data_IF_281098106956
#
_entry.id   IF_281098106956
#
_cell.length_a   1.000
_cell.length_b   1.000
_cell.length_c   1.000
_cell.angle_alpha   90.00
_cell.angle_beta   90.00
_cell.angle_gamma   90.00
#
_symmetry.space_group_name_H-M   'P 1'
#
loop_
_entity.id
_entity.type
_entity.pdbx_description
1 polymer ?
#
# COMPACT_ATOMS: atom_id res chain seq x y z
N UNK A 1 16.49 49.08 -4.95
CA UNK A 1 16.54 47.32 -4.77
C UNK A 1 15.75 46.84 -4.31
N UNK A 2 15.06 46.16 -5.46
CA UNK A 2 13.56 45.39 -4.64
C UNK A 2 14.57 44.09 -4.76
N UNK A 3 15.02 43.49 -3.04
CA UNK A 3 15.75 42.19 -2.85
C UNK A 3 14.53 41.25 -3.25
N UNK A 4 14.18 40.67 -4.00
CA UNK A 4 13.21 39.54 -4.74
C UNK A 4 13.43 38.23 -3.47
N UNK A 5 13.35 38.18 -1.96
CA UNK A 5 13.16 37.27 -1.48
C UNK A 5 12.31 36.20 -2.09
N UNK A 6 13.34 35.57 -3.54
CA UNK A 6 12.59 34.26 -4.01
C UNK A 6 13.01 33.27 -3.10
N UNK A 7 11.34 32.52 -2.88
CA UNK A 7 11.39 31.04 -2.23
C UNK A 7 13.04 30.25 -2.18
N UNK A 8 13.52 30.71 -3.84
CA UNK A 8 14.67 29.52 -4.00
C UNK A 8 16.18 30.70 -3.22
N UNK A 9 15.76 32.04 -3.10
CA UNK A 9 17.01 32.28 -2.61
C UNK A 9 16.96 32.16 -0.96
N UNK A 10 15.89 32.35 -0.70
CA UNK A 10 15.65 31.79 1.11
C UNK A 10 16.01 30.14 1.31
N UNK A 11 15.83 29.04 0.35
CA UNK A 11 16.26 28.24 0.53
C UNK A 11 17.59 27.81 0.44
N UNK A 12 18.53 28.60 -0.38
CA UNK A 12 19.65 28.54 -0.73
C UNK A 12 20.58 29.90 0.30
N UNK A 13 20.07 30.52 0.93
CA UNK A 13 20.76 30.66 2.24
C UNK A 13 20.53 30.27 3.33
N UNK A 14 19.09 29.01 3.42
CA UNK A 14 19.12 28.49 5.05
C UNK A 14 20.70 27.87 5.79
N UNK A 15 20.19 27.78 6.78
CA UNK A 15 21.42 27.11 7.47
C UNK A 15 21.27 25.54 7.39
N UNK A 16 22.50 24.64 7.11
CA UNK A 16 22.87 23.58 6.75
C UNK A 16 22.11 22.99 7.19
N UNK A 17 21.63 22.94 8.34
CA UNK A 17 21.29 21.32 8.40
C UNK A 17 19.15 22.18 8.16
N UNK A 18 19.16 22.91 8.08
CA UNK A 18 17.50 23.47 7.41
C UNK A 18 17.66 23.19 5.78
N UNK A 19 18.82 23.38 5.06
CA UNK A 19 18.50 22.94 3.81
C UNK A 19 18.76 21.34 3.69
N UNK A 20 19.31 20.27 4.85
CA UNK A 20 19.42 18.81 4.90
C UNK A 20 17.67 18.62 5.28
N UNK A 21 17.06 19.21 6.32
CA UNK A 21 15.65 19.03 6.16
C UNK A 21 15.22 18.89 4.94
N UNK A 22 14.75 20.33 4.33
CA UNK A 22 14.48 20.65 3.41
C UNK A 22 14.28 19.27 1.82
N UNK A 23 15.53 19.37 1.89
CA UNK A 23 16.09 18.00 1.08
C UNK A 23 15.38 16.94 1.47
N UNK A 24 15.49 16.02 2.41
CA UNK A 24 14.67 14.85 2.81
C UNK A 24 13.16 15.43 2.89
N UNK A 25 12.70 16.53 3.33
CA UNK A 25 10.83 16.22 2.65
C UNK A 25 10.69 16.55 1.70
N UNK A 26 11.87 16.75 0.26
CA UNK A 26 11.28 17.24 -1.23
C UNK A 26 11.55 15.55 -1.26
N UNK A 27 12.73 14.39 -0.91
CA UNK A 27 13.32 13.98 -1.00
C UNK A 27 11.69 12.25 -1.18
N UNK A 28 11.10 12.49 0.19
CA UNK A 28 10.30 11.77 1.50
C UNK A 28 8.64 12.04 -0.32
N UNK A 29 8.20 13.44 -0.49
CA UNK A 29 7.51 13.59 -1.44
C UNK A 29 7.80 13.24 -2.51
N UNK A 30 8.68 13.08 -3.71
CA UNK A 30 8.79 12.52 -4.71
C UNK A 30 8.64 10.87 -4.86
N UNK A 31 9.29 10.52 -3.78
CA UNK A 31 9.13 8.69 -3.45
C UNK A 31 7.50 8.50 -2.90
N UNK A 32 7.00 9.63 -2.31
CA UNK A 32 5.46 9.26 -1.37
C UNK A 32 4.53 9.56 -3.19
N UNK A 33 4.97 10.50 -4.13
CA UNK A 33 4.01 10.56 -5.56
C UNK A 33 4.11 9.56 -6.22
N UNK A 34 5.78 9.09 -6.28
CA UNK A 34 5.75 7.67 -7.50
C UNK A 34 5.20 6.56 -6.35
N UNK A 35 5.44 6.13 -5.55
CA UNK A 35 4.31 5.01 -4.83
C UNK A 35 2.81 4.95 -4.67
N UNK A 36 2.38 6.27 -4.49
CA UNK A 36 1.27 6.76 -5.02
C UNK A 36 0.86 6.49 -6.21
N UNK A 37 1.16 6.91 -7.62
CA UNK A 37 1.27 6.53 -8.76
C UNK A 37 1.75 4.48 -9.14
N UNK A 38 2.32 4.06 -8.63
CA UNK A 38 2.89 2.61 -8.37
C UNK A 38 1.07 1.82 -8.06
N UNK A 39 1.03 2.46 -6.66
CA UNK A 39 -0.69 1.89 -5.96
C UNK A 39 -1.72 1.96 -6.94
N UNK A 40 -1.78 3.23 -7.44
CA UNK A 40 -3.39 3.36 -8.58
C UNK A 40 -3.43 2.34 -9.61
N UNK A 41 -2.36 1.66 -10.11
CA UNK A 41 -2.10 1.14 -10.97
C UNK A 41 -2.27 -0.04 -10.89
N UNK A 42 -1.42 -0.68 -9.69
CA UNK A 42 -2.00 -2.19 -8.68
C UNK A 42 -3.49 -2.35 -8.22
N UNK A 43 -3.76 -1.37 -7.90
CA UNK A 43 -5.89 -1.89 -7.64
C UNK A 43 -6.18 -1.91 -8.61
N UNK A 44 -5.60 -0.66 -9.97
CA UNK A 44 -6.70 -1.14 -11.10
C UNK A 44 -6.95 -2.08 -11.66
N UNK A 45 -5.09 -2.69 -11.74
CA UNK A 45 -4.86 -4.11 -12.32
C UNK A 45 -5.65 -5.50 -11.14
N UNK A 46 -5.87 -5.16 -9.85
CA UNK A 46 -6.13 -6.15 -9.01
C UNK A 46 -7.83 -6.17 -9.49
N UNK A 47 -8.33 -5.02 -9.16
CA UNK A 47 -9.98 -5.11 -9.36
C UNK A 47 -10.48 -5.57 -10.88
N UNK A 48 -9.46 -5.33 -11.79
CA UNK A 48 -9.82 -5.69 -13.33
C UNK A 48 -9.96 -7.44 -13.55
N UNK A 49 -8.47 -7.50 -12.79
CA UNK A 49 -8.58 -9.32 -11.97
C UNK A 49 -9.52 -9.83 -12.03
N UNK A 50 -9.90 -9.53 -10.72
CA UNK A 50 -11.30 -10.26 -9.85
C UNK A 50 -12.28 -10.01 -10.91
N UNK A 51 -12.79 -9.06 -11.13
CA UNK A 51 -13.96 -9.15 -12.23
C UNK A 51 -13.84 -10.15 -13.63
N UNK A 52 -12.84 -10.17 -14.23
CA UNK A 52 -12.94 -11.46 -15.41
C UNK A 52 -12.98 -12.65 -14.46
N UNK A 53 -12.06 -13.03 -13.15
CA UNK A 53 -12.10 -13.68 -12.93
C UNK A 53 -13.41 -14.71 -12.26
N UNK A 54 -13.79 -13.61 -11.92
CA UNK A 54 -16.18 -13.95 -10.76
C UNK A 54 -16.87 -14.24 -12.38
N UNK A 55 -16.64 -13.71 -13.45
CA UNK A 55 -17.46 -13.91 -14.57
C UNK A 55 -16.98 -15.35 -15.35
N UNK A 56 -15.96 -15.44 -15.64
CA UNK A 56 -15.27 -16.67 -15.63
C UNK A 56 -15.66 -17.97 -14.40
N UNK A 57 -15.71 -17.80 -13.52
CA UNK A 57 -15.75 -18.52 -12.16
C UNK A 57 -17.84 -19.31 -12.35
N UNK A 58 -18.24 -18.02 -12.17
CA UNK A 58 -19.93 -18.16 -12.21
C UNK A 58 -20.30 -18.18 -13.45
N UNK A 59 -19.29 -18.64 -14.72
CA UNK A 59 -20.24 -19.42 -16.04
C UNK A 59 -20.72 -20.59 -16.17
N UNK A 60 -20.28 -21.53 -15.02
CA UNK A 60 -20.38 -22.51 -14.68
C UNK A 60 -19.05 -23.86 -15.95
N UNK A 61 -18.22 -23.38 -15.99
CA UNK A 61 -17.24 -23.38 -16.39
C UNK A 61 -16.96 -24.84 -15.32
N UNK A 62 -16.37 -25.54 -15.95
CA UNK A 62 -15.87 -27.18 -14.69
C UNK A 62 -14.57 -26.91 -13.92
N UNK A 63 -13.91 -26.68 -13.04
CA UNK A 63 -13.29 -26.26 -12.11
C UNK A 63 -11.97 -26.85 -12.36
N UNK A 64 -12.08 -28.25 -13.17
CA UNK A 64 -10.56 -28.48 -13.50
C UNK A 64 -10.24 -27.81 -14.87
N UNK A 65 -10.73 -27.75 -15.78
CA UNK A 65 -10.72 -26.70 -16.97
C UNK A 65 -10.00 -25.22 -16.61
N UNK A 66 -11.00 -24.60 -15.64
CA UNK A 66 -10.86 -23.64 -15.40
C UNK A 66 -9.26 -22.92 -14.51
N UNK A 67 -8.76 -24.45 -13.62
CA UNK A 67 -7.57 -24.43 -13.04
C UNK A 67 -6.27 -24.87 -14.33
N UNK A 68 -6.67 -25.47 -14.97
CA UNK A 68 -5.87 -25.56 -16.50
C UNK A 68 -5.72 -24.73 -17.43
N UNK A 69 -6.63 -23.27 -17.40
CA UNK A 69 -6.70 -22.27 -17.93
C UNK A 69 -5.85 -21.30 -17.51
N UNK A 70 -5.87 -21.07 -16.03
CA UNK A 70 -5.62 -20.05 -14.86
C UNK A 70 -4.16 -20.44 -14.43
N UNK A 71 -3.86 -21.66 -14.67
CA UNK A 71 -2.42 -22.01 -14.19
C UNK A 71 -1.54 -22.20 -15.76
N UNK A 72 -2.16 -21.74 -16.67
CA UNK A 72 -1.09 -21.93 -18.19
C UNK A 72 -0.98 -20.51 -18.42
N UNK A 73 -1.85 -19.22 -17.56
CA UNK A 73 -1.69 -18.28 -17.91
C UNK A 73 -0.86 -17.68 -17.22
N UNK A 74 0.62 -16.91 -17.75
CA UNK A 74 1.38 -16.41 -17.09
C UNK A 74 1.40 -14.94 -16.01
N UNK A 75 0.49 -14.32 -16.72
CA UNK A 75 -0.75 -13.30 -15.55
C UNK A 75 -1.67 -13.72 -14.71
N UNK A 76 -1.66 -14.58 -14.57
CA UNK A 76 -2.57 -15.47 -13.28
C UNK A 76 -2.58 -15.65 -12.10
N UNK A 77 -1.21 -15.07 -11.12
CA UNK A 77 -0.85 -15.10 -10.62
C UNK A 77 -1.17 -14.30 -9.43
N UNK A 78 -2.06 -13.68 -9.33
CA UNK A 78 -2.61 -12.65 -8.14
C UNK A 78 -3.85 -12.51 -8.00
N UNK A 79 -4.33 -12.45 -7.17
CA UNK A 79 -6.25 -11.99 -6.46
C UNK A 79 -6.56 -13.00 -5.84
N UNK A 80 -7.81 -12.86 -7.06
CA UNK A 80 -8.30 -14.57 -6.48
C UNK A 80 -7.98 -15.54 -7.22
N UNK A 81 -7.63 -15.57 -8.42
CA UNK A 81 -7.10 -16.65 -9.31
C UNK A 81 -5.98 -17.64 -8.71
N UNK A 82 -5.23 -16.64 -7.45
CA UNK A 82 -3.75 -17.78 -6.88
C UNK A 82 -4.81 -18.08 -5.74
N UNK A 83 -5.79 -17.47 -4.98
CA UNK A 83 -6.71 -18.31 -4.51
C UNK A 83 -7.42 -19.45 -4.25
N UNK A 84 -8.06 -19.61 -5.53
CA UNK A 84 -8.87 -20.74 -6.35
C UNK A 84 -7.77 -21.60 -6.61
N UNK A 85 -6.63 -21.39 -7.64
CA UNK A 85 -5.29 -22.78 -7.82
C UNK A 85 -4.86 -23.00 -6.53
N UNK A 86 -4.71 -21.81 -5.45
CA UNK A 86 -4.40 -22.83 -4.09
C UNK A 86 -5.21 -24.02 -3.26
N UNK A 87 -6.28 -23.69 -3.61
CA UNK A 87 -7.44 -24.38 -3.09
C UNK A 87 -7.38 -25.49 -3.82
N UNK A 88 -8.24 -25.32 -5.18
CA UNK A 88 -8.30 -26.44 -6.08
C UNK A 88 -7.18 -27.37 -5.86
N UNK A 89 -5.55 -26.84 -6.24
CA UNK A 89 -4.63 -27.81 -6.24
C UNK A 89 -4.60 -28.39 -5.12
N UNK A 90 -4.74 -27.96 -3.77
CA UNK A 90 -4.10 -28.86 -2.70
C UNK A 90 -5.47 -29.95 -2.54
N UNK A 91 -7.17 -29.28 -2.92
CA UNK A 91 -8.08 -30.27 -3.04
C UNK A 91 -7.54 -31.23 -3.93
N UNK A 92 -7.38 -31.38 -5.46
CA UNK A 92 -7.22 -32.04 -5.62
C UNK A 92 -6.47 -33.39 -5.57
N UNK A 93 -4.74 -32.86 -5.29
CA UNK A 93 -3.77 -33.62 -4.34
C UNK A 93 -4.09 -34.37 -2.94
N UNK A 94 -4.86 -33.86 -2.35
CA UNK A 94 -5.67 -35.12 -1.24
C UNK A 94 -6.73 -35.96 -1.63
N UNK A 95 -7.37 -35.04 -2.28
CA UNK A 95 -8.59 -36.36 -2.76
C UNK A 95 -7.66 -37.31 -3.20
N UNK A 96 -6.37 -37.68 -3.64
CA UNK A 96 -5.74 -38.13 -4.46
C UNK A 96 -5.67 -39.54 -3.44
N UNK A 97 -5.05 -38.86 -2.48
CA UNK A 97 -3.96 -39.41 -1.01
C UNK A 97 -5.23 -39.90 0.15
N UNK A 98 -6.05 -39.07 -0.12
CA UNK A 98 -6.93 -39.42 0.98
C UNK A 98 -8.35 -39.93 1.14
N UNK A 99 -8.52 -40.62 1.56
CA UNK A 99 -10.48 -40.79 1.99
C UNK A 99 -11.19 -40.19 2.60
N UNK A 100 -10.44 -39.45 3.70
CA UNK A 100 -11.21 -38.25 4.38
C UNK A 100 -11.74 -37.58 3.76
N UNK A 101 -13.36 -36.92 3.88
CA UNK A 101 -13.93 -35.39 3.21
C UNK A 101 -13.17 -34.44 4.25
N UNK A 102 -13.03 -34.62 6.03
CA UNK A 102 -12.98 -33.36 6.41
C UNK A 102 -11.41 -32.74 6.33
N UNK A 103 -10.38 -34.01 6.18
CA UNK A 103 -8.79 -33.54 6.00
C UNK A 103 -8.43 -33.02 4.74
N UNK A 104 -9.36 -33.35 3.43
CA UNK A 104 -9.43 -32.90 2.09
C UNK A 104 -10.01 -31.43 2.14
N UNK A 105 -10.89 -30.89 3.30
CA UNK A 105 -11.64 -29.60 3.19
C UNK A 105 -10.50 -28.95 3.62
N UNK A 106 -10.07 -29.40 5.11
CA UNK A 106 -9.29 -28.92 6.16
C UNK A 106 -7.89 -28.08 5.50
N UNK A 107 -7.13 -28.82 4.17
CA UNK A 107 -6.00 -28.81 3.65
C UNK A 107 -5.99 -27.56 2.60
N UNK A 108 -7.59 -27.55 2.17
CA UNK A 108 -8.02 -26.79 0.58
C UNK A 108 -7.84 -25.64 1.62
N UNK A 109 -8.66 -25.65 2.84
CA UNK A 109 -9.28 -24.07 3.39
C UNK A 109 -7.82 -23.50 4.33
N UNK A 110 -6.78 -24.24 4.53
CA UNK A 110 -5.77 -23.79 4.59
C UNK A 110 -4.45 -23.75 3.62
N UNK A 111 -4.91 -24.10 2.59
CA UNK A 111 -3.87 -23.35 1.27
C UNK A 111 -4.46 -22.20 0.70
N UNK A 112 -6.01 -21.78 0.98
CA UNK A 112 -6.66 -20.95 0.31
C UNK A 112 -6.11 -19.41 1.29
N UNK A 113 -6.46 -19.68 2.72
CA UNK A 113 -5.52 -18.88 3.70
C UNK A 113 -4.35 -18.60 3.47
N UNK A 114 -3.18 -19.13 3.11
CA UNK A 114 -2.14 -19.07 2.95
C UNK A 114 -2.14 -18.14 1.65
N UNK A 115 -3.02 -18.60 0.77
CA UNK A 115 -2.93 -17.90 -0.26
C UNK A 115 -3.56 -16.03 -0.43
N UNK A 116 -4.41 -16.09 0.86
CA UNK A 116 -5.23 -14.46 0.60
C UNK A 116 -4.34 -14.00 1.89
N UNK A 117 -3.35 -14.50 2.60
CA UNK A 117 -2.19 -13.76 3.31
C UNK A 117 -0.98 -13.36 2.64
N UNK A 118 -0.80 -14.19 1.39
CA UNK A 118 0.37 -13.54 0.58
C UNK A 118 -0.68 -12.46 -0.41
N UNK A 119 -1.74 -12.48 -0.35
CA UNK A 119 -2.04 -11.26 -1.03
C UNK A 119 -2.31 -9.98 -0.46
N UNK A 120 -2.71 -10.14 0.97
CA UNK A 120 -3.02 -9.07 1.55
C UNK A 120 -1.46 -8.55 1.87
N UNK A 121 -0.35 -9.25 1.88
CA UNK A 121 0.70 -8.60 1.78
C UNK A 121 1.31 -7.94 0.84
N UNK A 122 1.09 -8.13 -0.55
CA UNK A 122 0.94 -7.37 -2.05
C UNK A 122 -0.23 -6.30 -2.03
N UNK A 123 -0.71 -6.28 -1.68
CA UNK A 123 -1.86 -5.10 -1.45
C UNK A 123 -1.73 -3.82 -0.89
N UNK A 124 -1.06 -4.54 0.63
CA UNK A 124 -0.42 -3.28 1.76
C UNK A 124 0.90 -2.89 1.62
N UNK A 125 2.19 -3.39 0.47
CA UNK A 125 3.10 -3.31 0.35
C UNK A 125 3.23 -2.11 0.05
N UNK A 126 4.15 -1.07 0.79
CA UNK A 126 4.27 0.31 0.61
C UNK A 126 3.74 1.23 1.20
N UNK A 127 2.15 0.65 1.65
CA UNK A 127 1.26 1.51 2.72
C UNK A 127 2.10 2.43 3.72
N UNK A 128 2.73 1.20 4.72
CA UNK A 128 3.28 1.66 5.39
C UNK A 128 4.75 3.01 5.59
N UNK A 129 5.31 2.71 4.34
CA UNK A 129 5.63 4.34 4.19
C UNK A 129 5.33 5.39 4.08
N UNK A 130 3.57 5.35 2.95
CA UNK A 130 3.56 6.72 3.35
C UNK A 130 2.48 7.07 4.09
N UNK A 131 2.51 5.89 5.55
CA UNK A 131 1.72 6.27 6.81
C UNK A 131 2.97 7.19 7.48
N UNK A 132 4.09 6.46 7.33
CA UNK A 132 5.33 6.90 7.89
C UNK A 132 5.56 8.38 7.66
N UNK A 133 5.56 8.86 6.24
CA UNK A 133 5.41 10.23 5.60
C UNK A 133 4.72 10.92 6.37
N UNK A 134 3.27 10.34 5.76
CA UNK A 134 2.35 11.27 6.64
C UNK A 134 2.64 11.47 7.90
N UNK A 135 2.78 10.62 8.89
CA UNK A 135 2.79 11.50 9.94
C UNK A 135 3.95 11.89 10.81
N UNK A 136 4.96 11.41 10.11
CA UNK A 136 6.38 12.32 10.55
C UNK A 136 6.72 13.69 9.36
N UNK A 137 7.08 13.48 9.07
CA UNK A 137 7.18 14.55 7.81
C UNK A 137 6.60 16.36 8.65
N UNK A 138 5.63 16.57 8.76
CA UNK A 138 5.17 17.80 9.61
C UNK A 138 5.68 17.69 10.84
N UNK A 139 6.50 16.91 11.77
CA UNK A 139 7.33 16.95 13.01
C UNK A 139 8.91 17.43 12.47
N UNK A 140 9.43 16.90 10.80
CA UNK A 140 10.48 17.00 10.89
C UNK A 140 10.80 18.39 10.08
N UNK A 141 9.21 18.65 9.64
CA UNK A 141 9.52 20.54 9.14
C UNK A 141 8.96 21.03 10.31
N UNK A 142 8.47 20.69 11.45
CA UNK A 142 8.18 21.68 12.91
C UNK A 142 9.81 22.06 12.78
N UNK A 143 10.67 20.78 13.33
CA UNK A 143 12.14 20.73 13.54
C UNK A 143 12.81 21.32 12.93
N UNK A 144 12.69 21.62 11.36
CA UNK A 144 13.42 22.84 10.53
C UNK A 144 13.17 24.23 11.18
N UNK A 145 11.41 24.46 11.05
CA UNK A 145 11.22 25.53 12.10
C UNK A 145 12.20 26.27 13.14
N UNK A 146 11.93 25.32 14.26
CA UNK A 146 12.41 25.71 15.85
C UNK A 146 14.16 25.94 15.43
N UNK A 147 14.89 25.04 14.73
CA UNK A 147 16.38 25.28 14.67
C UNK A 147 16.48 27.00 13.78
N UNK A 148 15.38 26.85 12.95
CA UNK A 148 16.09 27.59 11.44
C UNK A 148 15.66 29.50 12.62
N UNK A 149 14.84 29.23 13.37
CA UNK A 149 14.02 30.87 14.26
C UNK A 149 15.18 30.77 15.45
N UNK A 150 16.15 29.66 16.24
CA UNK A 150 16.78 29.54 17.46
C UNK A 150 18.35 30.27 16.36
N UNK A 151 18.89 29.33 15.26
CA UNK A 151 19.59 30.44 14.03
C UNK A 151 19.79 31.83 14.12
N UNK A 152 18.43 32.16 13.86
CA UNK A 152 18.25 33.33 13.59
C UNK A 152 18.52 34.49 14.69
N UNK A 153 17.94 34.17 15.98
CA UNK A 153 18.13 34.63 17.25
C UNK A 153 19.74 34.66 17.99
N UNK A 154 20.06 33.84 17.76
CA UNK A 154 21.60 33.64 17.74
C UNK A 154 22.57 34.48 17.08
N UNK A 155 22.17 34.55 15.59
CA UNK A 155 23.01 35.61 15.27
C UNK A 155 22.41 37.23 15.46
N UNK A 156 21.65 37.22 15.91
CA UNK A 156 20.96 38.35 16.47
C UNK A 156 21.96 39.00 18.20
N UNK A 157 22.21 37.78 18.64
CA UNK A 157 22.98 38.38 20.29
C UNK A 157 24.88 38.36 19.60
N UNK A 158 25.14 38.76 18.23
CA UNK A 158 26.09 39.07 17.73
C UNK A 158 26.02 40.51 17.23
N UNK A 159 25.13 41.69 17.31
CA UNK A 159 24.83 42.69 16.63
C UNK A 159 24.01 43.59 17.64
N UNK A 160 25.59 44.69 17.81
CA UNK A 160 24.97 45.95 17.83
C UNK A 160 23.61 46.59 17.98
N UNK A 161 23.09 46.46 16.71
CA UNK A 161 22.14 46.95 16.77
C UNK A 161 21.07 46.09 15.80
N UNK A 162 20.16 45.36 17.09
CA UNK A 162 19.21 44.46 16.52
C UNK A 162 17.78 45.28 15.67
N UNK A 163 17.72 44.87 15.06
CA UNK A 163 16.45 45.55 13.93
C UNK A 163 15.88 43.60 13.25
N UNK A 164 14.47 44.40 13.26
CA UNK A 164 13.54 42.79 12.61
C UNK A 164 13.73 42.61 10.86
N UNK A 165 14.37 43.60 10.60
CA UNK A 165 15.42 43.16 9.04
C UNK A 165 15.92 42.31 8.96
N UNK A 166 16.80 42.29 9.92
CA UNK A 166 18.22 41.12 10.44
C UNK A 166 17.58 39.71 10.82
N UNK A 167 16.37 39.65 11.76
CA UNK A 167 15.83 38.07 11.28
C UNK A 167 14.65 37.76 10.07
N UNK A 168 13.96 38.64 9.99
CA UNK A 168 12.96 38.37 9.07
C UNK A 168 13.37 37.41 7.79
N UNK A 169 14.71 37.46 7.01
CA UNK A 169 15.19 36.09 6.47
C UNK A 169 14.78 34.70 7.11
N UNK A 170 15.73 34.29 8.12
CA UNK A 170 15.74 33.18 8.22
C UNK A 170 14.52 33.24 9.31
N UNK A 171 13.69 33.79 9.45
CA UNK A 171 12.54 33.31 10.54
C UNK A 171 11.81 32.58 8.84
N UNK A 172 11.52 33.52 7.70
CA UNK A 172 10.72 33.42 6.89
C UNK A 172 11.74 31.77 5.82
N UNK A 173 12.69 31.16 5.82
CA UNK A 173 13.72 29.88 6.10
C UNK A 173 12.91 29.04 6.65
N UNK A 174 12.53 29.20 7.85
CA UNK A 174 12.18 28.60 8.89
C UNK A 174 11.19 27.92 8.54
N UNK A 175 9.92 28.81 8.20
CA UNK A 175 8.05 28.77 7.86
C UNK A 175 8.02 28.05 6.28
N UNK A 176 8.95 27.89 5.48
CA UNK A 176 9.25 27.38 4.50
C UNK A 176 9.32 25.41 4.82
N UNK A 177 10.36 25.12 5.91
CA UNK A 177 10.62 24.25 6.17
C UNK A 177 9.21 23.54 6.75
N UNK A 178 8.60 24.09 7.42
CA UNK A 178 6.99 24.00 8.06
C UNK A 178 6.28 23.42 6.62
N UNK A 179 6.29 24.34 5.77
CA UNK A 179 5.01 24.27 4.69
C UNK A 179 5.86 22.83 4.16
N UNK A 180 6.90 22.51 3.69
CA UNK A 180 7.36 21.46 3.03
C UNK A 180 6.84 20.15 3.94
N UNK A 181 7.20 19.94 5.02
CA UNK A 181 6.28 19.38 6.21
C UNK A 181 5.17 18.84 5.60
N UNK A 182 3.99 19.68 5.88
CA UNK A 182 2.79 19.75 5.49
C UNK A 182 2.23 19.39 3.91
N UNK A 183 3.14 19.93 2.67
CA UNK A 183 3.36 19.71 1.70
C UNK A 183 3.20 18.18 1.29
N UNK A 184 4.78 17.77 1.87
CA UNK A 184 4.49 16.22 1.75
C UNK A 184 3.72 15.17 2.65
N UNK A 185 3.45 15.62 4.04
CA UNK A 185 2.56 14.47 4.49
C UNK A 185 0.89 14.63 3.94
N UNK A 186 0.67 15.93 3.63
CA UNK A 186 -1.00 15.78 3.69
C UNK A 186 -1.22 14.83 2.53
N UNK A 187 -0.63 14.51 0.70
CA UNK A 187 -0.59 14.04 -0.26
C UNK A 187 -0.68 12.48 0.20
N UNK A 188 0.21 12.02 1.07
CA UNK A 188 1.01 10.49 1.72
C UNK A 188 -0.54 10.23 2.83
N UNK A 189 -0.82 11.20 3.79
CA UNK A 189 -2.06 10.69 4.47
C UNK A 189 -2.81 10.06 3.80
N UNK A 190 -3.80 11.20 2.78
CA UNK A 190 -4.69 10.81 1.90
C UNK A 190 -4.61 9.38 0.80
N UNK A 191 -3.16 9.84 0.68
CA UNK A 191 -3.10 8.20 -0.49
C UNK A 191 -3.18 6.98 0.51
N UNK A 192 -2.82 6.91 1.66
CA UNK A 192 -2.66 6.18 2.61
C UNK A 192 -4.22 5.29 2.37
N UNK A 193 -4.73 6.29 3.22
CA UNK A 193 -6.18 5.70 3.87
C UNK A 193 -7.00 5.77 2.79
N UNK A 194 -6.80 6.02 1.25
CA UNK A 194 -7.47 5.63 0.65
C UNK A 194 -7.12 4.09 -0.01
N UNK A 195 -5.68 4.07 -0.10
CA UNK A 195 -5.46 2.40 -0.44
C UNK A 195 -5.56 1.55 0.68
N UNK A 196 -5.59 1.85 2.16
CA UNK A 196 -5.90 1.03 2.78
C UNK A 196 -6.91 0.43 2.80
N UNK A 197 -8.09 1.80 2.87
CA UNK A 197 -9.58 1.20 2.48
C UNK A 197 -10.09 0.27 1.05
N UNK A 198 -9.26 0.23 -0.04
CA UNK A 198 -9.47 -0.18 -0.94
C UNK A 198 -8.49 -1.97 -0.81
N UNK A 199 -7.77 -1.99 -0.30
CA UNK A 199 -7.08 -3.13 0.23
C UNK A 199 -7.87 -3.98 1.04
N UNK A 200 -8.47 -3.43 1.83
CA UNK A 200 -9.66 -4.34 2.85
C UNK A 200 -11.03 -4.87 2.01
N UNK A 201 -11.49 -3.58 1.45
CA UNK A 201 -12.31 -3.97 0.69
C UNK A 201 -12.03 -5.56 -0.67
N UNK A 202 -11.29 -5.25 -0.98
CA UNK A 202 -10.93 -6.56 -2.11
C UNK A 202 -10.56 -7.35 -1.02
N UNK A 203 -9.47 -7.33 -0.03
CA UNK A 203 -9.41 -8.72 0.32
C UNK A 203 -10.40 -9.03 1.44
N UNK A 204 -11.77 -8.17 1.48
CA UNK A 204 -13.35 -8.88 2.27
C UNK A 204 -13.60 -9.57 0.64
N UNK A 205 -13.56 -8.95 -0.38
CA UNK A 205 -14.16 -10.14 -1.61
C UNK A 205 -13.38 -11.35 -1.85
N UNK A 206 -12.23 -11.60 -1.57
CA UNK A 206 -11.36 -12.63 -1.75
C UNK A 206 -11.82 -13.78 -0.50
N UNK A 207 -11.95 -13.30 0.34
CA UNK A 207 -12.07 -14.01 1.94
C UNK A 207 -13.60 -14.72 1.25
N UNK A 208 -14.81 -14.01 1.05
CA UNK A 208 -16.18 -13.76 0.63
C UNK A 208 -16.19 -15.22 -0.71
N UNK A 209 -15.26 -14.78 -1.43
CA UNK A 209 -15.12 -16.00 -2.51
C UNK A 209 -14.18 -17.05 -2.11
N UNK A 210 -13.48 -17.24 -1.07
CA UNK A 210 -13.07 -18.38 -0.43
C UNK A 210 -13.91 -19.09 0.42
N UNK A 211 -14.87 -18.24 0.96
CA UNK A 211 -15.82 -19.00 1.75
C UNK A 211 -17.06 -20.21 0.21
N UNK A 212 -17.33 -19.30 -0.84
CA UNK A 212 -18.22 -19.89 -1.59
C UNK A 212 -17.62 -20.73 -2.39
N UNK A 213 -16.14 -20.74 -2.53
CA UNK A 213 -15.43 -21.49 -3.24
C UNK A 213 -15.36 -23.10 -2.20
N UNK A 214 -15.34 -22.91 -0.65
CA UNK A 214 -14.67 -23.73 0.09
C UNK A 214 -16.40 -24.74 -0.06
N UNK A 215 -17.30 -23.97 -0.24
CA UNK A 215 -18.78 -24.64 -0.01
C UNK A 215 -18.75 -25.30 -1.18
N UNK A 216 -18.58 -24.50 -2.50
CA UNK A 216 -18.68 -25.68 -3.76
C UNK A 216 -17.36 -26.91 -3.50
N UNK A 217 -16.51 -26.88 -3.42
CA UNK A 217 -15.61 -28.04 -2.89
C UNK A 217 -16.09 -28.86 -2.23
N UNK A 218 -16.69 -28.99 -0.68
CA UNK A 218 -17.54 -29.11 -0.11
C UNK A 218 -18.66 -30.55 -0.53
N UNK A 219 -19.88 -29.56 -1.28
CA UNK A 219 -20.55 -30.58 -1.87
C UNK A 219 -19.61 -31.72 -2.79
N UNK A 220 -18.93 -31.15 -3.43
CA UNK A 220 -18.07 -32.29 -4.58
C UNK A 220 -17.25 -33.23 -3.81
N UNK A 221 -16.68 -33.11 -2.75
CA UNK A 221 -16.76 -34.07 -2.11
C UNK A 221 -17.63 -35.16 -1.67
N UNK A 222 -18.55 -34.75 -0.88
CA UNK A 222 -19.44 -35.46 -0.43
C UNK A 222 -20.16 -36.32 -1.72
N UNK A 223 -20.91 -35.22 -2.43
CA UNK A 223 -21.57 -36.42 -3.61
C UNK A 223 -20.97 -37.20 -4.29
N UNK A 224 -19.20 -37.18 -4.57
CA UNK A 224 -19.16 -38.65 -4.83
C UNK A 224 -19.07 -39.83 -3.83
N UNK A 225 -19.26 -39.69 -2.46
CA UNK A 225 -19.15 -40.63 -1.76
C UNK A 225 -20.75 -40.95 -1.47
N UNK A 226 -21.42 -40.42 -2.10
CA UNK A 226 -23.18 -41.40 -2.34
C UNK A 226 -22.84 -41.97 -3.81
N UNK A 227 -22.23 -41.47 -4.43
CA UNK A 227 -22.27 -42.44 -5.72
C UNK A 227 -21.47 -43.51 -5.84
N UNK A 228 -20.45 -43.85 -4.68
CA UNK A 228 -19.77 -44.75 -4.63
C UNK A 228 -20.49 -46.17 -3.82
N UNK A 229 -21.53 -45.30 -2.79
CA UNK A 229 -22.30 -46.34 -2.48
C UNK A 229 -23.74 -46.99 -2.54
N UNK A 230 -23.95 -46.24 -3.55
CA UNK A 230 -24.70 -46.79 -4.35
C UNK A 230 -24.40 -47.79 -5.73
#
# INVERSE_FOLDING_TARGET
VESHLSVWSLVANASFLVQVVMLLLVLASVISWALVFQRLQVFKKARKAQLVFEEKFWSGMDLGQLYREVSNDPTAHSGLESVFRAGFREFSRLRQQSQDPDAVMDGSQRAMRVALSREQEKLEAHLPFLATVGSTSPYVGLFGTVWGIMNSFRGLAQVQHATLATVAPGISEALIATAMGLFAAIPAVVAYNRFAAKSDALLKNYETFAEEFSSILHRRVHSSEKGRAA
#
